data_IF_013417529919
#
_entry.id   IF_013417529919
#
_cell.length_a   1.000
_cell.length_b   1.000
_cell.length_c   1.000
_cell.angle_alpha   90.00
_cell.angle_beta   90.00
_cell.angle_gamma   90.00
#
_symmetry.space_group_name_H-M   'P 1'
#
loop_
_entity.id
_entity.type
_entity.pdbx_description
1 polymer ?
#
# COMPACT_ATOMS: atom_id res chain seq x y z
N UNK A 1 -7.50 16.39 -3.84
CA UNK A 1 -7.88 15.08 -3.21
C UNK A 1 -9.01 14.43 -3.88
N UNK A 2 -9.74 15.18 -4.12
CA UNK A 2 -11.42 15.08 -4.05
C UNK A 2 -11.30 14.01 -5.78
N UNK A 3 -11.04 15.27 -6.78
CA UNK A 3 -10.80 14.88 -7.86
C UNK A 3 -9.83 13.91 -8.20
N UNK A 4 -8.65 13.34 -7.75
CA UNK A 4 -8.26 12.09 -7.96
C UNK A 4 -8.52 10.95 -7.13
N UNK A 5 -9.63 10.86 -5.79
CA UNK A 5 -10.67 10.11 -5.79
C UNK A 5 -11.27 9.60 -6.44
N UNK A 6 -12.17 10.03 -7.45
CA UNK A 6 -12.74 10.25 -8.40
C UNK A 6 -12.54 9.38 -9.53
N UNK A 7 -11.24 9.78 -10.08
CA UNK A 7 -10.30 9.66 -11.07
C UNK A 7 -10.34 7.98 -10.59
N UNK A 8 -9.66 8.04 -9.85
CA UNK A 8 -8.98 6.58 -9.21
C UNK A 8 -9.77 5.09 -9.17
N UNK A 9 -11.60 5.62 -8.69
CA UNK A 9 -12.73 4.79 -8.47
C UNK A 9 -13.20 4.51 -9.82
N UNK A 10 -13.41 5.73 -10.75
CA UNK A 10 -13.70 5.24 -11.97
C UNK A 10 -13.18 4.67 -12.71
N UNK A 11 -11.76 4.66 -12.92
CA UNK A 11 -10.95 3.65 -13.29
C UNK A 11 -11.13 2.11 -12.68
N UNK A 12 -10.93 1.83 -11.57
CA UNK A 12 -11.55 0.67 -11.38
C UNK A 12 -12.68 0.01 -11.52
N UNK A 13 -14.02 0.96 -11.51
CA UNK A 13 -15.24 0.53 -11.53
C UNK A 13 -15.29 -0.04 -13.51
N UNK A 14 -14.34 0.93 -14.30
CA UNK A 14 -14.12 0.28 -15.41
C UNK A 14 -13.82 -1.00 -15.98
N UNK A 15 -12.36 -1.12 -15.08
CA UNK A 15 -11.86 -2.53 -15.10
C UNK A 15 -12.61 -3.63 -14.38
N UNK A 16 -13.05 -3.30 -13.36
CA UNK A 16 -14.54 -4.58 -13.25
C UNK A 16 -15.20 -4.98 -14.00
N UNK A 17 -15.62 -3.67 -15.25
CA UNK A 17 -17.09 -3.88 -16.15
C UNK A 17 -15.99 -4.68 -17.32
N UNK A 18 -14.63 -3.80 -17.39
CA UNK A 18 -13.98 -4.67 -18.85
C UNK A 18 -13.93 -6.11 -18.99
N UNK A 19 -13.58 -6.99 -17.61
CA UNK A 19 -13.27 -8.37 -18.00
C UNK A 19 -14.33 -9.03 -18.56
N UNK A 20 -13.72 -10.30 -18.84
CA UNK A 20 -14.66 -11.16 -19.98
C UNK A 20 -14.98 -12.47 -19.05
N UNK A 21 -16.02 -13.25 -19.19
CA UNK A 21 -16.68 -14.09 -18.58
C UNK A 21 -15.87 -15.43 -18.11
N UNK A 22 -14.69 -14.94 -18.88
CA UNK A 22 -13.63 -16.25 -18.04
C UNK A 22 -12.86 -15.88 -16.66
N UNK A 23 -13.42 -16.90 -15.92
CA UNK A 23 -13.18 -17.81 -14.66
C UNK A 23 -13.00 -17.22 -13.41
N UNK A 24 -12.35 -15.95 -13.42
CA UNK A 24 -11.74 -15.41 -12.31
C UNK A 24 -12.91 -14.41 -11.97
N UNK A 25 -13.28 -14.49 -10.92
CA UNK A 25 -14.48 -14.14 -10.45
C UNK A 25 -14.02 -12.68 -9.79
N UNK A 26 -12.77 -12.78 -9.29
CA UNK A 26 -12.49 -11.33 -8.53
C UNK A 26 -11.32 -10.65 -8.53
N UNK A 27 -11.05 -9.37 -8.47
CA UNK A 27 -10.16 -8.13 -8.93
C UNK A 27 -9.05 -8.52 -7.35
N UNK A 28 -8.05 -8.61 -7.49
CA UNK A 28 -7.21 -8.43 -6.23
C UNK A 28 -6.63 -7.09 -6.30
N UNK A 29 -7.05 -6.00 -5.29
CA UNK A 29 -6.74 -4.68 -5.34
C UNK A 29 -5.29 -4.84 -4.37
N UNK A 30 -4.05 -4.13 -4.55
CA UNK A 30 -2.32 -3.94 -4.19
C UNK A 30 -2.70 -2.79 -4.26
N UNK A 31 -2.39 -2.12 -3.40
CA UNK A 31 -1.95 -0.76 -2.67
C UNK A 31 -0.61 -0.97 -2.08
N UNK A 32 0.33 0.03 -3.20
CA UNK A 32 1.98 -0.18 -2.40
C UNK A 32 1.95 1.81 -2.15
N UNK A 33 2.32 1.78 -0.83
CA UNK A 33 2.84 3.39 -0.18
C UNK A 33 4.09 3.31 -0.98
N UNK A 34 4.59 4.45 -1.15
CA UNK A 34 6.02 4.61 -1.98
C UNK A 34 6.57 5.77 -1.40
N UNK A 35 7.89 5.73 -0.67
CA UNK A 35 8.67 6.57 -0.31
C UNK A 35 8.22 7.10 1.52
N UNK A 36 7.99 6.46 2.18
CA UNK A 36 7.37 6.41 3.18
C UNK A 36 8.08 7.50 4.11
N UNK A 37 9.03 7.08 4.20
CA UNK A 37 9.99 8.33 4.35
C UNK A 37 9.65 9.72 4.13
N UNK A 38 9.15 9.86 3.14
CA UNK A 38 8.70 11.12 2.78
C UNK A 38 7.73 11.95 2.42
N UNK A 39 6.49 10.95 3.33
CA UNK A 39 5.61 11.34 3.77
C UNK A 39 5.28 12.45 4.87
N UNK A 40 4.75 13.48 4.15
CA UNK A 40 4.07 14.60 4.56
C UNK A 40 3.48 14.18 6.60
N UNK A 41 4.16 14.57 7.52
CA UNK A 41 4.20 14.21 9.00
C UNK A 41 2.64 14.92 8.76
N UNK A 42 2.35 15.85 8.31
CA UNK A 42 0.45 16.78 8.70
C UNK A 42 -0.20 15.37 8.22
N UNK A 43 -0.22 15.01 6.96
CA UNK A 43 -0.52 13.80 6.41
C UNK A 43 -1.24 12.83 7.29
N UNK A 44 -0.34 12.15 7.53
CA UNK A 44 -0.27 10.86 8.96
C UNK A 44 -0.67 11.66 10.31
N UNK A 45 -0.90 12.37 10.21
CA UNK A 45 -1.67 13.29 11.50
C UNK A 45 -2.70 13.63 11.59
N UNK A 46 -2.80 13.75 10.40
CA UNK A 46 -4.78 14.19 9.74
C UNK A 46 -5.24 12.47 9.62
N UNK A 47 -4.64 11.68 9.47
CA UNK A 47 -5.07 10.33 9.79
C UNK A 47 -5.05 9.93 10.91
N UNK A 48 -4.51 10.48 11.76
CA UNK A 48 -4.21 9.69 13.28
C UNK A 48 -3.76 8.45 13.09
N UNK A 49 -2.39 8.56 12.59
CA UNK A 49 -2.01 7.61 12.32
C UNK A 49 -0.33 7.66 12.61
N UNK A 50 0.37 6.56 13.52
CA UNK A 50 1.87 6.98 13.44
C UNK A 50 2.89 7.13 12.78
N UNK A 51 4.11 7.64 12.81
CA UNK A 51 4.92 8.40 11.46
C UNK A 51 5.65 7.37 10.86
N UNK A 52 5.20 5.94 11.29
CA UNK A 52 5.90 4.84 10.30
C UNK A 52 5.08 3.42 10.24
N UNK A 53 4.76 3.02 9.33
CA UNK A 53 3.41 1.73 9.82
C UNK A 53 4.14 0.53 10.17
N UNK A 54 3.11 -0.07 10.42
CA UNK A 54 3.49 -1.31 11.69
C UNK A 54 3.96 -2.32 11.03
N UNK A 55 5.03 -3.00 11.83
CA UNK A 55 6.31 -4.16 10.90
C UNK A 55 5.66 -5.06 10.34
N UNK A 56 6.35 -5.66 8.97
CA UNK A 56 5.20 -6.15 8.26
C UNK A 56 4.87 -7.80 8.80
N UNK A 57 5.22 -8.44 9.57
CA UNK A 57 4.79 -9.54 9.88
C UNK A 57 3.44 -9.22 11.12
N UNK A 58 2.94 -7.73 11.51
CA UNK A 58 1.83 -7.61 12.24
C UNK A 58 0.97 -7.10 11.09
N UNK A 59 0.37 -8.28 10.34
CA UNK A 59 -0.55 -8.00 8.83
C UNK A 59 -2.11 -7.32 9.37
N UNK A 60 -2.43 -7.48 10.72
CA UNK A 60 -3.73 -6.90 11.12
C UNK A 60 -3.75 -5.07 11.36
N UNK A 61 -2.58 -4.91 12.05
CA UNK A 61 -2.61 -3.51 12.50
C UNK A 61 -1.55 -2.82 10.98
N UNK A 62 -0.76 -3.31 10.31
CA UNK A 62 -0.68 -2.89 9.47
C UNK A 62 -1.82 -2.16 8.05
N UNK A 63 -2.62 -3.55 7.71
CA UNK A 63 -3.72 -3.30 7.25
C UNK A 63 -4.63 -2.01 7.52
N UNK A 64 -4.82 -2.09 9.02
CA UNK A 64 -6.00 -1.14 9.80
C UNK A 64 -5.27 0.37 9.19
N UNK A 65 -3.60 0.35 9.55
CA UNK A 65 -3.04 1.45 9.46
C UNK A 65 -2.94 2.22 7.49
N UNK A 66 -3.20 1.19 7.24
CA UNK A 66 -2.95 1.64 5.07
C UNK A 66 -4.71 1.86 5.02
N UNK A 67 -5.52 0.99 5.74
CA UNK A 67 -6.97 1.21 5.40
C UNK A 67 -7.29 3.12 5.73
N UNK A 68 -6.96 3.31 7.23
CA UNK A 68 -6.89 4.65 7.66
C UNK A 68 -6.15 5.62 6.85
N UNK A 69 -5.01 5.43 6.22
CA UNK A 69 -4.73 6.18 5.35
C UNK A 69 -5.42 6.39 3.70
N UNK A 70 -6.07 5.51 3.46
CA UNK A 70 -7.25 5.30 2.18
C UNK A 70 -8.05 5.85 2.25
N UNK A 71 -9.06 5.59 3.52
CA UNK A 71 -10.41 6.09 3.65
C UNK A 71 -10.46 7.68 3.79
N UNK A 72 -9.33 8.24 4.46
CA UNK A 72 -9.25 9.46 4.56
C UNK A 72 -8.84 10.08 3.16
N UNK A 73 -8.20 9.90 2.36
CA UNK A 73 -7.57 10.46 1.22
C UNK A 73 -8.24 10.05 -0.09
N UNK A 74 -8.65 8.99 -0.35
CA UNK A 74 -9.57 8.05 -1.26
C UNK A 74 -10.73 7.55 -0.40
N UNK A 75 -11.71 8.00 0.02
CA UNK A 75 -12.76 7.31 0.30
C UNK A 75 -13.82 6.81 -0.55
N UNK A 76 -13.65 7.22 -1.73
CA UNK A 76 -15.09 6.63 -2.83
C UNK A 76 -14.62 5.78 -3.56
N UNK A 77 -13.10 5.17 -3.59
CA UNK A 77 -12.11 4.33 -4.34
C UNK A 77 -12.37 3.55 -3.03
N UNK A 78 -12.15 3.21 -1.90
CA UNK A 78 -12.14 2.49 -0.96
C UNK A 78 -13.85 1.64 -0.45
N UNK A 79 -14.58 2.94 -0.54
CA UNK A 79 -15.91 2.47 -0.41
C UNK A 79 -16.37 1.22 -1.78
N UNK A 80 -15.90 1.24 -3.04
CA UNK A 80 -15.85 0.77 -3.99
C UNK A 80 -15.15 -0.72 -3.58
N UNK A 81 -13.88 -0.52 -3.41
CA UNK A 81 -13.04 -1.65 -3.41
C UNK A 81 -13.66 -2.75 -1.79
N UNK A 82 -14.67 -2.36 -1.19
CA UNK A 82 -15.19 -2.94 -0.04
C UNK A 82 -16.56 -3.42 -0.17
N UNK A 83 -17.16 -2.65 -1.36
CA UNK A 83 -18.65 -2.80 -1.78
C UNK A 83 -18.65 -4.75 -2.06
N UNK A 84 -19.42 -4.48 -1.68
CA UNK A 84 -20.10 -6.29 -2.10
C UNK A 84 -21.34 -6.54 -3.15
N UNK A 85 -20.17 -6.63 -4.02
CA UNK A 85 -20.52 -7.55 -5.34
C UNK A 85 -20.69 -6.29 -6.36
N UNK A 86 -20.72 -5.93 -7.47
CA UNK A 86 -21.06 -4.87 -8.61
C UNK A 86 -21.14 -6.10 -9.56
N UNK A 87 -22.45 -6.22 -10.24
CA UNK A 87 -22.69 -7.13 -11.42
C UNK A 87 -21.62 -8.83 -11.28
N UNK A 88 -22.23 -9.39 -10.47
CA UNK A 88 -21.48 -10.56 -9.87
C UNK A 88 -19.99 -10.74 -9.92
N UNK A 89 -19.44 -9.50 -9.69
CA UNK A 89 -17.69 -9.39 -9.80
C UNK A 89 -17.43 -8.80 -8.58
N UNK A 90 -16.39 -9.04 -7.94
CA UNK A 90 -15.91 -8.67 -6.69
C UNK A 90 -14.56 -8.69 -6.49
N UNK A 91 -14.49 -7.32 -5.49
CA UNK A 91 -13.02 -7.38 -5.36
C UNK A 91 -12.67 -7.88 -4.32
N UNK A 92 -11.50 -9.05 -4.08
CA UNK A 92 -10.86 -9.42 -3.04
C UNK A 92 -10.55 -8.58 -2.23
N UNK A 93 -10.12 -9.16 -0.52
CA UNK A 93 -9.64 -8.62 0.33
C UNK A 93 -8.39 -7.32 -0.45
N UNK A 94 -8.11 -6.13 -0.04
CA UNK A 94 -7.31 -5.77 -0.82
C UNK A 94 -5.48 -6.03 0.11
N UNK A 95 -4.69 -5.77 -0.24
CA UNK A 95 -2.99 -6.29 -0.04
C UNK A 95 -2.54 -4.67 0.11
N UNK A 96 -1.95 -4.74 1.28
CA UNK A 96 -1.52 -3.63 1.50
C UNK A 96 0.36 -3.58 1.44
N UNK A 97 1.30 -2.57 0.92
CA UNK A 97 2.68 -2.38 0.91
C UNK A 97 3.62 -1.33 1.10
N UNK A 98 4.28 -1.95 1.74
CA UNK A 98 4.76 0.09 1.87
C UNK A 98 6.35 0.15 2.15
N UNK A 99 6.93 0.60 0.96
CA UNK A 99 8.29 1.29 0.53
C UNK A 99 8.41 2.28 1.01
N UNK A 100 9.44 2.10 2.50
CA UNK A 100 10.69 3.21 2.92
C UNK A 100 11.87 2.76 2.63
N UNK A 101 12.76 4.04 3.38
CA UNK A 101 13.86 3.85 3.67
C UNK A 101 14.38 3.63 4.95
N UNK A 102 14.90 2.42 5.74
CA UNK A 102 15.59 2.78 7.14
C UNK A 102 16.04 4.34 7.56
N UNK A 103 15.62 4.84 8.67
CA UNK A 103 16.39 5.85 9.11
C UNK A 103 17.11 5.42 10.65
N UNK A 104 17.77 6.59 10.96
CA UNK A 104 18.53 6.29 12.25
C UNK A 104 17.76 6.73 13.56
N UNK A 105 17.40 6.06 14.06
CA UNK A 105 17.02 7.07 15.52
C UNK A 105 16.80 8.50 15.68
N UNK A 106 15.44 8.99 15.37
CA UNK A 106 15.49 10.53 15.77
C UNK A 106 16.13 10.51 17.27
N UNK A 107 17.00 11.40 17.05
CA UNK A 107 17.80 12.32 17.99
C UNK A 107 16.98 13.69 18.12
N UNK A 108 16.94 14.17 19.55
CA UNK A 108 16.60 15.43 19.82
C UNK A 108 16.60 16.52 18.76
N UNK A 109 16.14 17.09 18.15
CA UNK A 109 16.10 18.50 17.28
C UNK A 109 17.16 18.47 15.53
N UNK A 110 16.67 17.15 15.93
CA UNK A 110 17.32 16.12 14.31
C UNK A 110 16.21 15.76 13.62
N UNK A 111 16.33 15.77 12.19
CA UNK A 111 15.96 15.14 11.63
C UNK A 111 16.19 14.04 11.26
N UNK A 112 15.27 13.13 11.12
CA UNK A 112 15.56 11.78 10.68
C UNK A 112 16.57 11.21 9.56
N UNK A 113 18.12 10.70 9.59
CA UNK A 113 18.62 10.13 8.73
C UNK A 113 18.59 9.26 7.95
N UNK A 114 18.82 8.96 6.46
CA UNK A 114 18.60 7.74 5.46
C UNK A 114 19.77 6.65 5.99
N UNK A 115 19.71 5.26 6.14
CA UNK A 115 20.51 4.52 6.36
C UNK A 115 20.97 4.16 4.92
N UNK A 116 22.40 4.16 4.71
CA UNK A 116 23.11 4.11 3.73
C UNK A 116 23.27 2.10 3.76
N UNK A 117 22.99 1.72 2.78
CA UNK A 117 24.30 0.39 2.98
C UNK A 117 25.12 0.33 1.71
N UNK A 118 26.41 -0.51 1.33
CA UNK A 118 26.94 -0.91 0.83
C UNK A 118 26.46 -1.76 -0.09
N UNK A 119 26.52 -1.71 -1.29
CA UNK A 119 26.02 -2.32 -2.58
C UNK A 119 27.53 -3.25 -2.51
N UNK A 120 26.77 -4.89 -3.43
CA UNK A 120 28.34 -5.29 -3.73
C UNK A 120 29.15 -4.76 -4.71
N UNK A 121 28.97 -3.22 -5.51
CA UNK A 121 29.50 -2.93 -6.36
C UNK A 121 31.00 -1.59 -5.44
N UNK A 122 30.23 -1.64 -4.31
CA UNK A 122 30.72 -0.63 -3.89
C UNK A 122 30.39 1.24 -3.94
N UNK A 123 29.06 0.83 -3.88
CA UNK A 123 28.32 2.03 -3.90
C UNK A 123 27.32 2.01 -3.05
N UNK A 124 27.03 3.38 -2.10
CA UNK A 124 26.57 3.55 -1.52
C UNK A 124 24.94 3.64 -1.92
N UNK A 125 23.68 2.48 -1.20
CA UNK A 125 22.37 2.88 -1.73
C UNK A 125 21.58 3.05 -0.16
N UNK A 126 20.57 3.37 -0.74
CA UNK A 126 19.71 3.50 0.49
C UNK A 126 19.10 2.14 1.51
N UNK A 127 19.10 1.92 2.27
CA UNK A 127 18.73 0.83 2.93
C UNK A 127 17.09 0.88 3.31
N UNK A 128 17.28 -0.18 1.84
CA UNK A 128 15.28 -0.89 1.77
C UNK A 128 15.16 -1.74 2.72
N UNK A 129 14.01 -1.71 3.44
CA UNK A 129 13.94 -3.31 4.48
C UNK A 129 13.31 -4.39 2.93
N UNK A 130 14.28 -5.23 2.79
CA UNK A 130 14.01 -6.40 1.80
C UNK A 130 12.60 -7.17 2.08
N UNK A 131 12.37 -7.14 3.27
CA UNK A 131 10.17 -8.27 3.69
C UNK A 131 9.88 -7.94 3.10
N UNK A 132 9.69 -6.11 2.67
CA UNK A 132 8.43 -5.59 2.16
C UNK A 132 8.54 -6.41 0.86
N UNK A 133 9.36 -6.30 -0.24
CA UNK A 133 9.45 -6.91 -1.27
C UNK A 133 9.19 -8.46 -1.65
N UNK A 134 9.55 -8.74 -0.61
CA UNK A 134 9.54 -10.27 -0.96
C UNK A 134 7.92 -10.78 -0.28
N UNK A 135 7.47 -9.94 0.63
CA UNK A 135 6.25 -10.46 0.99
C UNK A 135 4.96 -10.15 -0.37
N UNK A 136 5.82 -8.73 -0.81
CA UNK A 136 4.95 -8.50 -2.38
C UNK A 136 4.89 -9.58 -3.35
N UNK A 137 6.26 -10.88 -3.99
CA UNK A 137 6.31 -11.09 -4.30
C UNK A 137 5.41 -12.66 -3.76
N UNK A 138 5.52 -13.04 -2.66
CA UNK A 138 4.92 -14.17 -2.33
C UNK A 138 3.17 -13.94 -2.79
N UNK A 139 3.11 -12.68 -2.16
CA UNK A 139 1.60 -12.33 -2.17
C UNK A 139 1.62 -12.28 -3.98
N UNK A 140 1.69 -12.10 -4.78
CA UNK A 140 1.69 -12.36 -6.18
C UNK A 140 1.52 -13.43 -6.54
N UNK A 141 2.73 -14.36 -6.51
CA UNK A 141 2.47 -15.81 -6.11
C UNK A 141 1.67 -16.29 -5.73
N UNK A 142 0.85 -15.82 -4.57
CA UNK A 142 -0.72 -16.65 -3.79
C UNK A 142 -1.86 -16.08 -4.88
N UNK A 143 -1.87 -15.10 -5.44
CA UNK A 143 -3.19 -14.83 -6.49
C UNK A 143 -2.59 -15.41 -7.47
N UNK A 144 -1.60 -16.27 -8.29
CA UNK A 144 -1.47 -16.49 -9.03
C UNK A 144 -1.53 -17.89 -9.17
N UNK A 145 -1.82 -18.32 -7.75
CA UNK A 145 -1.64 -20.28 -7.61
C UNK A 145 -3.34 -20.08 -7.26
N UNK A 146 -3.94 -19.04 -7.19
CA UNK A 146 -5.72 -19.10 -6.57
C UNK A 146 -6.11 -19.46 -8.14
N UNK A 147 -5.83 -19.86 -8.48
CA UNK A 147 -6.79 -19.64 -10.47
C UNK A 147 -7.64 -21.29 -10.16
#
# INVERSE_FOLDING_TARGET
MEAYDVAVESLLAAMLRSRGPSGQSHLHPIFVFTKFDSVDPKALRAANVGDAPPEAEKAGPRSTYAETILDRHLPKTMALVRSRETSGRKFAKPSFFFSGVRTEPAAPGRRPKVLLRASKGGRWEPDYPAHEYLSLLETLSKIAASR
#
